data_IF_602597687855
#
_entry.id   IF_602597687855
#
_cell.length_a   1.000
_cell.length_b   1.000
_cell.length_c   1.000
_cell.angle_alpha   90.00
_cell.angle_beta   90.00
_cell.angle_gamma   90.00
#
_symmetry.space_group_name_H-M   'P 1'
#
loop_
_entity.id
_entity.type
_entity.pdbx_description
1 polymer ?
#
# COMPACT_ATOMS: atom_id res chain seq x y z
N UNK A 1 15.69 -12.15 19.19
CA UNK A 1 14.59 -12.72 18.11
C UNK A 1 14.71 -11.75 16.49
N UNK A 2 14.55 -12.44 15.24
CA UNK A 2 14.79 -11.35 14.27
C UNK A 2 13.28 -11.05 14.22
N UNK A 3 13.10 -9.80 14.52
CA UNK A 3 12.25 -8.79 14.02
C UNK A 3 11.68 -9.03 12.12
N UNK A 4 10.80 -9.31 11.82
CA UNK A 4 10.17 -9.54 10.20
C UNK A 4 9.35 -8.22 10.13
N UNK A 5 9.70 -7.13 9.54
CA UNK A 5 9.12 -6.29 9.20
C UNK A 5 8.21 -6.35 8.15
N UNK A 6 7.00 -5.47 8.11
CA UNK A 6 6.20 -5.61 6.91
C UNK A 6 6.32 -4.67 5.82
N UNK A 7 6.78 -5.65 4.42
CA UNK A 7 7.68 -5.17 3.31
C UNK A 7 6.78 -4.35 2.15
N UNK A 8 5.10 -5.13 2.28
CA UNK A 8 4.26 -4.59 2.14
C UNK A 8 2.83 -4.72 2.65
N UNK A 9 2.04 -3.27 2.30
CA UNK A 9 0.59 -3.01 2.91
C UNK A 9 -0.25 -3.30 1.92
N UNK A 10 -1.15 -4.24 1.69
CA UNK A 10 -2.26 -4.22 0.98
C UNK A 10 -3.26 -3.82 0.83
N UNK A 11 -3.97 -3.14 0.54
CA UNK A 11 -5.27 -2.42 1.06
C UNK A 11 -6.38 -2.67 0.30
N UNK A 12 -7.10 -4.06 0.44
CA UNK A 12 -8.12 -4.44 -0.56
C UNK A 12 -9.51 -5.14 0.26
N UNK A 13 -10.35 -5.09 -0.40
CA UNK A 13 -11.54 -5.62 0.41
C UNK A 13 -11.74 -6.64 -0.31
N UNK A 14 -11.89 -6.88 -1.54
CA UNK A 14 -12.18 -7.70 -2.92
C UNK A 14 -11.32 -9.31 -2.29
N UNK A 15 -11.95 -10.29 -1.97
CA UNK A 15 -10.99 -11.30 -1.30
C UNK A 15 -9.99 -12.18 -2.94
N UNK A 16 -11.17 -11.83 -3.87
CA UNK A 16 -10.54 -12.23 -5.46
C UNK A 16 -9.14 -11.68 -5.46
N UNK A 17 -8.85 -10.35 -5.32
CA UNK A 17 -7.85 -9.57 -5.62
C UNK A 17 -7.09 -9.77 -4.62
N UNK A 18 -7.39 -9.87 -3.50
CA UNK A 18 -6.20 -9.97 -2.59
C UNK A 18 -5.41 -11.67 -3.04
N UNK A 19 -6.03 -12.74 -2.88
CA UNK A 19 -5.64 -14.00 -3.58
C UNK A 19 -4.44 -13.72 -5.03
N UNK A 20 -5.06 -13.16 -5.53
CA UNK A 20 -4.28 -13.00 -7.15
C UNK A 20 -3.25 -11.93 -6.61
N UNK A 21 -3.33 -10.91 -5.94
CA UNK A 21 -2.02 -10.22 -5.73
C UNK A 21 -1.12 -10.52 -4.81
N UNK A 22 -1.44 -11.62 -3.67
CA UNK A 22 -0.55 -12.45 -2.66
C UNK A 22 0.41 -13.27 -3.73
N UNK A 23 -0.85 -14.55 -4.73
CA UNK A 23 0.29 -15.63 -4.97
C UNK A 23 1.01 -14.59 -6.24
N UNK A 24 0.77 -13.82 -6.89
CA UNK A 24 1.59 -13.32 -7.99
C UNK A 24 2.89 -12.66 -6.87
N UNK A 25 2.97 -12.05 -6.34
CA UNK A 25 4.15 -11.59 -4.84
C UNK A 25 4.99 -12.24 -4.60
N UNK A 26 4.03 -13.51 -3.99
CA UNK A 26 4.95 -15.22 -3.77
C UNK A 26 5.90 -15.64 -4.40
N UNK A 27 4.55 -16.21 -5.51
CA UNK A 27 5.67 -17.12 -6.90
C UNK A 27 7.27 -16.53 -7.26
N UNK A 28 6.59 -15.39 -7.11
CA UNK A 28 8.07 -14.61 -7.50
C UNK A 28 9.38 -13.90 -6.76
N UNK A 29 8.85 -14.67 -5.49
CA UNK A 29 9.56 -14.34 -4.08
C UNK A 29 9.96 -12.65 -4.00
N UNK A 30 9.12 -11.66 -4.43
CA UNK A 30 9.58 -10.43 -4.45
C UNK A 30 9.32 -9.69 -3.25
N UNK A 31 8.05 -10.46 -2.33
CA UNK A 31 7.64 -10.24 -0.81
C UNK A 31 7.12 -11.18 0.19
N UNK A 32 8.26 -11.06 1.12
CA UNK A 32 7.94 -12.41 2.00
C UNK A 32 6.55 -11.92 3.22
N UNK A 33 6.71 -10.62 3.75
CA UNK A 33 6.15 -9.87 4.18
C UNK A 33 4.97 -9.20 3.87
N UNK A 34 3.71 -9.79 3.83
CA UNK A 34 2.75 -8.92 3.26
C UNK A 34 1.86 -8.82 4.20
N UNK A 35 1.27 -7.61 4.76
CA UNK A 35 -0.24 -7.46 5.75
C UNK A 35 -0.89 -7.00 4.49
N UNK A 36 -2.53 -7.61 5.07
CA UNK A 36 -3.74 -7.17 4.13
C UNK A 36 -4.57 -6.57 5.19
N UNK A 37 -5.10 -5.31 5.01
CA UNK A 37 -6.10 -4.65 5.69
C UNK A 37 -6.59 -4.81 4.79
N UNK A 38 -8.67 -4.83 5.26
CA UNK A 38 -9.30 -5.38 4.07
C UNK A 38 -10.20 -4.22 4.09
N UNK A 39 -9.89 -2.97 5.24
CA UNK A 39 -10.83 -2.05 4.89
C UNK A 39 -10.02 -0.44 5.58
N UNK A 40 -10.56 0.13 4.97
CA UNK A 40 -9.95 1.85 5.63
C UNK A 40 -9.12 2.14 7.12
N UNK A 41 -10.19 1.66 7.88
CA UNK A 41 -9.76 1.50 9.19
C UNK A 41 -8.84 0.91 9.77
N UNK A 42 -8.65 -0.22 8.99
CA UNK A 42 -7.54 -1.46 9.75
C UNK A 42 -6.43 -0.66 8.81
N UNK A 43 -6.62 -0.59 7.71
CA UNK A 43 -5.15 0.10 7.32
C UNK A 43 -4.70 1.54 7.81
N UNK A 44 -5.39 1.73 8.73
CA UNK A 44 -4.69 3.00 9.53
C UNK A 44 -4.31 2.88 10.86
N UNK A 45 -5.19 1.32 10.73
CA UNK A 45 -5.03 1.22 12.67
C UNK A 45 -3.04 0.66 12.05
N UNK A 46 -2.98 0.09 10.75
CA UNK A 46 -1.71 -0.68 10.69
C UNK A 46 -0.51 0.90 10.52
N UNK A 47 -0.93 1.55 9.93
CA UNK A 47 0.19 2.54 9.74
C UNK A 47 0.28 3.65 10.56
N UNK A 48 -0.60 3.75 11.61
CA UNK A 48 -0.91 4.71 12.70
C UNK A 48 -0.44 3.90 14.03
N UNK A 49 -0.43 2.93 14.31
CA UNK A 49 0.22 1.57 15.01
C UNK A 49 -0.83 1.82 16.37
N UNK A 50 -1.88 1.71 15.96
CA UNK A 50 -3.23 1.53 16.94
C UNK A 50 -4.33 0.51 16.63
N UNK A 51 -5.02 0.61 18.04
CA UNK A 51 -5.46 -1.15 18.08
C UNK A 51 -4.87 -2.69 18.49
N UNK A 52 -5.24 -3.30 16.82
CA UNK A 52 -4.46 -4.50 17.13
C UNK A 52 -2.97 -4.61 16.83
N UNK A 53 -2.50 -3.10 16.26
CA UNK A 53 -1.17 -3.42 15.64
C UNK A 53 -0.83 -1.79 16.27
N UNK A 54 -0.89 -2.19 17.54
CA UNK A 54 -0.22 -0.76 18.90
C UNK A 54 0.91 -1.24 19.04
N UNK A 55 1.78 -2.41 18.78
CA UNK A 55 2.64 -3.13 19.08
C UNK A 55 3.97 -2.52 18.36
N UNK A 56 3.46 -2.03 16.58
CA UNK A 56 3.93 -1.69 15.78
C UNK A 56 4.84 0.02 15.82
N UNK A 57 6.24 -0.02 15.52
CA UNK A 57 6.75 1.20 15.19
C UNK A 57 6.53 2.03 14.15
N UNK A 58 7.00 3.53 14.34
CA UNK A 58 6.90 4.32 13.34
C UNK A 58 8.30 3.94 12.56
N UNK A 59 9.15 3.51 13.35
CA UNK A 59 10.97 3.57 12.89
C UNK A 59 10.44 2.48 11.73
N UNK A 60 9.03 1.37 11.46
CA UNK A 60 9.36 0.53 10.62
C UNK A 60 8.35 0.29 9.22
N UNK A 61 7.96 1.51 8.41
CA UNK A 61 7.21 1.76 7.61
C UNK A 61 7.37 0.54 6.80
N UNK A 62 6.27 0.20 5.90
CA UNK A 62 6.19 -0.71 4.57
C UNK A 62 7.21 -0.02 3.43
N UNK A 63 7.68 -0.75 2.51
CA UNK A 63 8.27 0.24 1.77
C UNK A 63 7.03 0.30 0.78
N UNK A 64 5.84 0.19 0.62
CA UNK A 64 4.88 0.77 0.18
C UNK A 64 3.75 0.06 0.48
N UNK A 65 2.33 0.98 -0.30
CA UNK A 65 1.47 0.41 0.45
C UNK A 65 0.67 0.58 -1.01
N UNK A 66 -0.32 -0.80 -1.31
CA UNK A 66 -0.92 -0.76 -2.48
C UNK A 66 -2.15 -0.64 -1.74
N UNK A 67 -3.31 0.50 -2.43
CA UNK A 67 -4.15 0.93 -2.33
C UNK A 67 -5.17 1.56 -2.87
N UNK A 68 -6.40 0.55 -2.94
CA UNK A 68 -7.86 0.75 -3.58
C UNK A 68 -8.07 1.84 -3.21
N UNK A 69 -9.05 2.45 -3.76
CA UNK A 69 -9.92 3.50 -3.41
C UNK A 69 -11.39 3.04 -2.78
N UNK A 70 -12.24 2.22 -3.46
CA UNK A 70 -13.44 1.45 -2.91
C UNK A 70 -12.97 0.68 -1.95
N UNK A 71 -13.22 1.41 -0.73
CA UNK A 71 -13.13 0.48 0.74
C UNK A 71 -14.17 0.45 1.48
N UNK A 72 -14.18 -0.52 2.50
CA UNK A 72 -15.30 -0.35 3.69
C UNK A 72 -14.89 1.00 4.40
N UNK A 73 -15.36 1.27 5.27
CA UNK A 73 -15.57 1.80 6.77
C UNK A 73 -14.63 3.38 6.09
N UNK A 74 -13.54 3.71 6.09
CA UNK A 74 -12.83 5.01 5.49
C UNK A 74 -12.40 4.25 4.11
N UNK A 75 -12.58 5.29 3.12
CA UNK A 75 -12.43 5.31 1.64
C UNK A 75 -11.28 5.67 1.60
N UNK A 76 -10.70 4.89 0.42
CA UNK A 76 -8.97 4.77 -0.12
C UNK A 76 -8.17 6.20 -0.12
N UNK A 77 -9.65 6.97 -0.75
CA UNK A 77 -9.07 8.41 -0.72
C UNK A 77 -8.30 9.22 0.38
N UNK A 78 -9.62 8.83 1.63
CA UNK A 78 -9.38 9.68 3.01
C UNK A 78 -8.28 8.39 4.02
N UNK A 79 -7.95 7.13 3.29
CA UNK A 79 -7.06 7.19 3.73
C UNK A 79 -5.16 7.62 2.98
N UNK A 80 -5.74 7.68 2.29
CA UNK A 80 -3.65 8.83 1.20
C UNK A 80 -4.00 10.04 1.93
N UNK A 81 -5.12 10.45 2.86
CA UNK A 81 -4.87 12.16 2.58
C UNK A 81 -4.41 11.44 4.03
N UNK A 82 -4.85 10.96 5.26
CA UNK A 82 -4.49 10.62 6.27
C UNK A 82 -2.93 10.34 6.47
N UNK A 83 -2.56 9.47 5.47
CA UNK A 83 -1.18 9.36 5.42
C UNK A 83 -0.19 10.33 4.89
N UNK A 84 -0.66 11.14 4.09
CA UNK A 84 0.33 11.96 3.40
C UNK A 84 0.57 13.74 3.76
N UNK A 85 -0.55 13.54 5.06
CA UNK A 85 -0.91 14.97 6.30
C UNK A 85 0.09 14.82 7.44
N UNK A 86 0.53 13.09 7.50
CA UNK A 86 1.25 13.28 8.91
C UNK A 86 2.57 12.81 8.77
N UNK A 87 3.58 13.66 9.08
CA UNK A 87 4.95 14.11 9.04
C UNK A 87 5.79 12.34 9.29
N UNK A 88 5.23 11.35 10.16
CA UNK A 88 5.61 10.02 10.45
C UNK A 88 5.28 8.96 9.21
N UNK A 89 4.08 9.56 8.39
CA UNK A 89 3.56 8.80 7.24
C UNK A 89 3.77 9.12 6.07
N UNK A 90 4.28 10.03 5.99
CA UNK A 90 3.91 10.94 4.27
C UNK A 90 4.64 10.78 3.37
N UNK A 91 5.71 10.40 4.26
CA UNK A 91 6.84 9.67 3.34
C UNK A 91 7.08 8.29 2.55
N UNK A 92 5.98 7.63 3.20
CA UNK A 92 5.32 5.97 2.58
C UNK A 92 4.94 6.24 1.68
N UNK A 93 5.75 5.34 0.35
CA UNK A 93 5.44 5.37 -0.89
C UNK A 93 3.66 4.76 -0.97
N UNK A 94 2.98 5.72 -1.56
CA UNK A 94 1.24 4.91 -1.91
C UNK A 94 1.02 4.48 -3.06
N UNK A 95 0.89 3.56 -3.57
CA UNK A 95 0.43 3.33 -5.24
C UNK A 95 -0.81 3.00 -5.33
N UNK A 96 -1.61 3.78 -6.01
CA UNK A 96 -3.18 3.13 -5.92
C UNK A 96 -3.34 2.46 -6.78
N UNK A 97 -4.07 0.87 -6.37
CA UNK A 97 -3.96 -0.49 -7.11
C UNK A 97 -5.93 -0.20 -7.52
N UNK A 98 -6.46 0.42 -8.28
CA UNK A 98 -8.24 0.91 -8.51
C UNK A 98 -8.23 0.21 -10.13
N UNK A 99 -9.63 -0.49 -9.89
CA UNK A 99 -10.57 -0.74 -11.16
C UNK A 99 -11.27 0.73 -11.51
N UNK A 100 -10.91 1.56 -10.61
CA UNK A 100 -11.74 2.62 -11.17
C UNK A 100 -10.34 3.64 -12.49
N UNK A 101 -11.44 4.08 -13.88
CA UNK A 101 -11.15 4.76 -14.78
C UNK A 101 -11.05 5.86 -14.63
N UNK A 102 -11.91 6.51 -13.56
CA UNK A 102 -12.27 8.38 -13.42
C UNK A 102 -11.26 9.13 -13.86
N UNK A 103 -11.04 9.82 -14.18
CA UNK A 103 -9.88 10.68 -14.34
C UNK A 103 -9.98 11.91 -13.14
N UNK A 104 -10.93 12.03 -12.53
CA UNK A 104 -11.14 12.79 -11.24
C UNK A 104 -11.13 12.08 -9.98
N UNK A 105 -10.55 10.72 -9.90
CA UNK A 105 -9.82 9.84 -9.34
C UNK A 105 -8.14 9.90 -9.29
N UNK A 106 -7.95 9.65 -10.63
CA UNK A 106 -6.83 10.06 -10.84
C UNK A 106 -5.97 11.20 -10.22
N UNK A 107 -6.48 12.74 -10.85
CA UNK A 107 -6.31 13.80 -10.44
C UNK A 107 -6.22 13.86 -8.92
N UNK A 108 -7.17 13.50 -8.12
CA UNK A 108 -7.39 13.78 -6.69
C UNK A 108 -6.12 13.05 -5.75
N UNK A 109 -5.77 11.93 -6.27
CA UNK A 109 -5.16 10.92 -6.03
C UNK A 109 -4.16 11.32 -5.90
N UNK A 110 -3.32 11.78 -7.11
CA UNK A 110 -1.76 12.55 -7.36
C UNK A 110 -2.30 13.89 -6.73
N UNK A 111 -2.87 14.77 -6.36
CA UNK A 111 -2.94 15.83 -5.27
C UNK A 111 -3.00 15.56 -4.59
N UNK A 112 -3.24 14.45 -3.56
CA UNK A 112 -3.39 14.07 -2.60
C UNK A 112 -1.65 13.52 -1.82
N UNK A 113 -1.24 12.91 -3.29
CA UNK A 113 0.57 12.71 -2.82
C UNK A 113 0.48 11.38 -2.88
N UNK A 114 -0.49 10.56 -3.90
CA UNK A 114 -0.01 9.08 -4.28
C UNK A 114 0.67 9.32 -5.44
N UNK A 115 2.00 8.38 -5.16
CA UNK A 115 3.17 8.04 -5.55
C UNK A 115 2.82 6.99 -7.37
N UNK A 116 2.10 6.73 -7.09
CA UNK A 116 1.56 5.77 -8.26
C UNK A 116 0.50 5.25 -8.30
N UNK A 117 -0.66 5.63 -9.60
CA UNK A 117 -1.96 5.51 -10.06
C UNK A 117 -1.79 4.35 -11.02
N UNK A 118 -2.51 3.16 -10.68
CA UNK A 118 -2.16 2.10 -11.50
C UNK A 118 -3.98 1.53 -11.68
N UNK A 119 -4.08 1.58 -12.66
CA UNK A 119 -5.79 0.72 -13.26
C UNK A 119 -5.93 -0.90 -12.90
N UNK A 120 -6.76 -1.67 -12.48
CA UNK A 120 -6.33 -3.02 -12.42
C UNK A 120 -7.02 -3.16 -13.52
N UNK A 121 -6.16 -4.72 -13.90
CA UNK A 121 -6.83 -5.13 -15.32
C UNK A 121 -8.06 -6.37 -14.71
N UNK A 122 -8.45 -6.71 -16.51
CA UNK A 122 -10.04 -7.75 -16.08
C UNK A 122 -8.75 -9.07 -16.52
N UNK A 123 -7.89 -9.05 -17.17
CA UNK A 123 -7.33 -10.14 -17.08
C UNK A 123 -6.56 -10.88 -16.51
N UNK A 124 -6.92 -12.41 -15.73
CA UNK A 124 -5.64 -12.79 -14.73
C UNK A 124 -4.39 -12.60 -14.99
N UNK A 125 -4.09 -12.71 -16.89
CA UNK A 125 -2.42 -13.19 -16.78
C UNK A 125 -1.78 -11.71 -16.44
N UNK A 126 -2.54 -10.79 -17.15
CA UNK A 126 -1.99 -9.59 -17.01
C UNK A 126 -1.92 -8.65 -15.99
N UNK A 127 -2.95 -8.98 -15.24
CA UNK A 127 -3.46 -8.46 -13.58
C UNK A 127 -1.55 -8.80 -13.19
N UNK A 128 -1.52 -10.34 -13.03
CA UNK A 128 -0.66 -11.13 -12.40
C UNK A 128 0.73 -10.35 -12.59
N UNK A 129 1.08 -10.14 -13.95
CA UNK A 129 2.15 -9.37 -14.53
C UNK A 129 2.62 -8.01 -14.30
N UNK A 130 1.18 -7.48 -13.94
CA UNK A 130 0.81 -6.01 -13.64
C UNK A 130 1.90 -5.99 -12.20
N UNK A 131 1.50 -6.79 -11.14
CA UNK A 131 1.35 -6.30 -9.53
C UNK A 131 2.88 -7.07 -9.49
N UNK A 132 3.48 -8.19 -10.08
CA UNK A 132 4.82 -8.81 -10.29
C UNK A 132 5.83 -7.33 -10.85
N UNK A 133 5.42 -6.86 -12.16
CA UNK A 133 6.10 -5.18 -12.18
C UNK A 133 5.95 -4.44 -11.00
N UNK A 134 4.84 -4.58 -10.13
CA UNK A 134 4.66 -3.19 -8.99
C UNK A 134 5.74 -3.82 -8.02
N UNK A 135 5.94 -5.11 -7.86
CA UNK A 135 6.87 -6.09 -6.46
C UNK A 135 8.53 -5.21 -6.72
N UNK A 136 8.81 -6.05 -8.60
CA UNK A 136 9.69 -5.47 -8.41
C UNK A 136 10.47 -4.00 -8.52
N UNK A 137 9.33 -3.51 -8.89
CA UNK A 137 10.04 -1.90 -8.65
C UNK A 137 9.56 -1.22 -7.52
N UNK A 138 8.88 -1.29 -6.61
CA UNK A 138 8.91 -0.73 -5.04
C UNK A 138 9.66 -1.66 -3.90
N UNK A 139 10.38 -3.12 -4.13
CA UNK A 139 10.96 -4.01 -3.34
C UNK A 139 12.56 -4.14 -3.95
N UNK A 140 12.94 -3.81 -5.14
CA UNK A 140 14.06 -4.10 -5.61
C UNK A 140 14.52 -3.07 -6.36
N UNK A 141 14.09 -2.27 -7.25
CA UNK A 141 14.46 -0.93 -7.71
C UNK A 141 14.78 0.19 -7.28
N UNK A 142 13.54 0.43 -6.48
CA UNK A 142 13.14 1.81 -5.83
C UNK A 142 14.08 1.71 -4.74
N UNK A 143 14.40 2.83 -4.15
CA UNK A 143 15.17 3.23 -3.31
C UNK A 143 14.47 3.57 -2.08
N UNK A 144 13.85 3.08 -1.17
CA UNK A 144 13.03 3.24 0.13
C UNK A 144 13.62 4.47 0.47
N UNK A 145 12.65 5.07 1.09
CA UNK A 145 13.10 6.46 1.85
C UNK A 145 13.60 6.14 3.35
N UNK A 146 14.96 6.81 3.41
CA UNK A 146 15.78 6.48 4.82
C UNK A 146 15.09 7.20 5.98
N UNK A 147 15.35 6.54 7.34
CA UNK A 147 14.56 6.82 8.46
C UNK A 147 14.76 8.10 9.11
N UNK A 148 15.54 8.98 8.24
CA UNK A 148 15.22 10.54 8.39
C UNK A 148 13.96 10.98 7.99
N UNK A 149 13.51 10.44 6.76
CA UNK A 149 12.67 10.90 6.20
C UNK A 149 10.54 10.93 6.94
N UNK A 150 11.09 9.89 7.69
CA UNK A 150 10.01 9.89 9.01
C UNK A 150 9.90 10.64 9.97
N UNK A 151 10.92 11.67 10.52
CA UNK A 151 11.26 12.08 11.51
C UNK A 151 10.51 13.30 11.25
N UNK A 152 9.78 14.16 12.37
CA UNK A 152 9.36 15.14 12.12
C UNK A 152 10.34 16.56 12.51
N UNK A 153 10.16 17.35 11.70
CA UNK A 153 10.89 18.88 11.83
C UNK A 153 10.21 19.80 12.07
#
# INVERSE_FOLDING_TARGET
>A
MIRQDVEILLVEDNPDDVELTLHALRQERLANHIEVARDGEEALDFLFCRGPYAQRSFDQPPRVVLLDLKLPKVDGMEVLREIKKDPRTRAIPVVILTASREESDMVNGYHLGANGYVQKTVDFDSFRNMVKQLGLYWLVVNQPPPPAAFHAK
#
